data_IF_350744546531
#
_entry.id   IF_350744546531
#
_cell.length_a   1.000
_cell.length_b   1.000
_cell.length_c   1.000
_cell.angle_alpha   90.00
_cell.angle_beta   90.00
_cell.angle_gamma   90.00
#
_symmetry.space_group_name_H-M   'P 1'
#
loop_
_entity.id
_entity.type
_entity.pdbx_description
1 polymer ?
#
# COMPACT_ATOMS: atom_id res chain seq x y z
N UNK A 1 87.70 -38.80 -8.41
CA UNK A 1 88.45 -40.46 -8.76
C UNK A 1 86.94 -41.43 -8.39
N UNK A 2 86.87 -42.20 -9.03
CA UNK A 2 86.50 -43.52 -9.68
C UNK A 2 85.00 -43.25 -8.93
N UNK A 3 83.55 -43.50 -9.80
CA UNK A 3 82.87 -44.43 -10.59
C UNK A 3 82.45 -45.66 -9.71
N UNK A 4 80.87 -46.11 -9.66
CA UNK A 4 80.58 -47.34 -9.52
C UNK A 4 79.14 -46.96 -10.52
N UNK A 5 78.62 -47.54 -11.16
CA UNK A 5 77.24 -47.96 -11.92
C UNK A 5 76.88 -48.86 -10.75
N UNK A 6 75.65 -49.04 -10.04
CA UNK A 6 74.61 -50.22 -10.22
C UNK A 6 73.22 -50.18 -10.65
N UNK A 7 72.71 -50.77 -12.27
CA UNK A 7 71.54 -50.79 -12.71
C UNK A 7 70.81 -51.13 -11.58
N UNK A 8 69.20 -51.42 -11.38
CA UNK A 8 68.07 -52.21 -11.74
C UNK A 8 66.58 -51.91 -11.01
N UNK A 9 65.95 -52.19 -12.92
CA UNK A 9 65.00 -52.60 -13.01
C UNK A 9 63.85 -52.16 -12.35
N UNK A 10 63.29 -51.42 -13.65
CA UNK A 10 61.61 -51.02 -13.25
C UNK A 10 60.56 -52.42 -13.02
N UNK A 11 59.91 -51.84 -12.33
CA UNK A 11 57.94 -51.91 -12.19
C UNK A 11 57.20 -51.40 -12.52
N UNK A 12 56.49 -51.38 -12.91
CA UNK A 12 55.36 -50.62 -13.47
C UNK A 12 54.18 -50.86 -12.53
N UNK A 13 53.87 -49.98 -11.96
CA UNK A 13 52.49 -50.38 -11.16
C UNK A 13 51.39 -49.48 -11.77
N UNK A 14 50.74 -49.76 -12.24
CA UNK A 14 49.03 -49.55 -13.20
C UNK A 14 48.31 -49.18 -11.77
N UNK A 15 48.51 -47.96 -11.52
CA UNK A 15 47.51 -46.92 -10.71
C UNK A 15 46.02 -47.31 -11.89
N UNK A 16 44.95 -48.03 -11.94
CA UNK A 16 43.85 -47.38 -11.98
C UNK A 16 42.69 -46.56 -11.35
N UNK A 17 42.56 -45.58 -11.92
CA UNK A 17 42.64 -44.01 -10.97
C UNK A 17 40.97 -44.08 -11.91
N UNK A 18 40.23 -44.47 -10.87
CA UNK A 18 38.27 -44.53 -11.18
C UNK A 18 38.02 -43.21 -10.67
N UNK A 19 37.75 -42.20 -11.79
CA UNK A 19 36.79 -41.30 -12.01
C UNK A 19 35.12 -41.66 -11.10
N UNK A 20 34.82 -41.63 -10.04
CA UNK A 20 33.93 -41.59 -9.60
C UNK A 20 33.72 -39.98 -9.86
N UNK A 21 32.40 -40.25 -11.10
CA UNK A 21 31.51 -38.92 -11.49
C UNK A 21 30.86 -38.39 -10.38
N UNK A 22 30.95 -37.83 -9.74
CA UNK A 22 30.18 -36.83 -8.95
C UNK A 22 29.03 -36.17 -9.68
N UNK A 23 27.95 -36.34 -9.96
CA UNK A 23 26.84 -36.11 -10.81
C UNK A 23 26.33 -34.41 -9.54
N UNK A 24 27.31 -33.90 -9.32
CA UNK A 24 26.12 -32.66 -9.14
C UNK A 24 25.04 -31.93 -9.68
N UNK A 25 24.20 -32.94 -9.08
CA UNK A 25 22.66 -32.38 -9.76
C UNK A 25 22.92 -31.07 -9.03
N UNK A 26 23.46 -29.89 -9.70
CA UNK A 26 22.38 -28.61 -9.55
C UNK A 26 20.83 -28.89 -9.45
N UNK A 27 20.54 -28.18 -8.18
CA UNK A 27 19.03 -28.36 -7.74
C UNK A 27 18.56 -26.92 -8.69
N UNK A 28 18.03 -27.17 -9.85
CA UNK A 28 17.53 -26.42 -10.56
C UNK A 28 16.81 -25.24 -9.34
N UNK A 29 17.20 -23.99 -8.68
CA UNK A 29 16.20 -22.97 -7.80
C UNK A 29 15.26 -22.51 -8.97
N UNK A 30 13.55 -23.45 -8.96
CA UNK A 30 12.81 -23.07 -9.54
C UNK A 30 12.28 -21.91 -9.00
N UNK A 31 12.85 -20.77 -9.60
CA UNK A 31 12.59 -19.25 -9.88
C UNK A 31 10.95 -19.55 -9.49
N UNK A 32 10.46 -18.65 -8.93
CA UNK A 32 8.86 -18.37 -8.54
C UNK A 32 8.22 -18.45 -10.42
N UNK A 33 6.72 -18.94 -10.44
CA UNK A 33 6.72 -18.35 -11.77
C UNK A 33 6.20 -16.86 -11.93
N UNK A 34 5.89 -16.27 -10.52
CA UNK A 34 5.34 -14.91 -10.75
C UNK A 34 6.19 -14.15 -9.25
N UNK A 35 6.40 -12.72 -9.36
CA UNK A 35 7.49 -11.85 -8.25
C UNK A 35 6.06 -10.98 -7.86
N UNK A 36 5.71 -10.96 -7.10
CA UNK A 36 4.74 -9.74 -6.96
C UNK A 36 5.34 -8.67 -5.49
N UNK A 37 4.66 -7.55 -6.13
CA UNK A 37 5.25 -6.58 -4.84
C UNK A 37 4.22 -5.72 -3.94
N UNK A 38 4.43 -5.80 -2.97
CA UNK A 38 2.78 -5.58 -2.05
C UNK A 38 3.94 -4.91 -0.89
N UNK A 39 3.05 -3.89 0.23
CA UNK A 39 3.46 -4.09 1.57
C UNK A 39 3.94 -5.06 2.54
N UNK A 40 4.04 -4.79 3.44
CA UNK A 40 4.30 -6.17 4.37
C UNK A 40 2.97 -6.14 5.02
N UNK A 41 2.58 -7.47 5.63
CA UNK A 41 0.99 -7.54 5.74
C UNK A 41 0.20 -7.42 5.10
N UNK A 42 0.09 -6.76 3.60
CA UNK A 42 -0.76 -6.60 3.31
C UNK A 42 -2.16 -7.62 2.45
N UNK A 43 -1.24 -8.52 2.84
CA UNK A 43 -1.89 -9.97 2.48
C UNK A 43 -1.94 -11.27 2.98
N UNK A 44 -2.68 -12.11 2.89
CA UNK A 44 -2.69 -13.53 3.73
C UNK A 44 -0.98 -13.69 3.90
N UNK A 45 -1.02 -14.35 5.07
CA UNK A 45 0.85 -14.93 4.75
C UNK A 45 0.99 -16.31 3.82
N UNK A 46 -0.42 -16.97 3.84
CA UNK A 46 -0.51 -17.92 3.34
C UNK A 46 -0.76 -18.17 1.97
N UNK A 47 -0.76 -16.72 0.99
CA UNK A 47 -1.10 -16.22 -0.37
C UNK A 47 -0.35 -17.33 -1.21
N UNK A 48 0.65 -17.83 -0.94
CA UNK A 48 1.91 -18.80 -1.85
C UNK A 48 1.45 -19.82 -2.26
N UNK A 49 1.08 -20.79 -0.70
CA UNK A 49 0.28 -21.55 -0.84
C UNK A 49 -0.68 -22.39 -1.20
N UNK A 50 -1.72 -21.14 -0.77
CA UNK A 50 -3.09 -21.21 -1.49
C UNK A 50 -3.62 -20.80 -2.73
N UNK A 51 -2.88 -19.84 -3.28
CA UNK A 51 -2.41 -19.74 -5.08
C UNK A 51 -2.00 -20.94 -5.76
N UNK A 52 -1.05 -21.95 -4.94
CA UNK A 52 -0.16 -22.96 -5.14
C UNK A 52 -0.84 -23.53 -5.45
N UNK A 53 -2.19 -24.32 -4.31
CA UNK A 53 -3.15 -25.21 -4.00
C UNK A 53 -4.06 -24.90 -4.91
N UNK A 54 -4.28 -23.45 -5.46
CA UNK A 54 -5.61 -23.22 -6.47
C UNK A 54 -5.23 -23.24 -8.09
N UNK A 55 -3.68 -22.70 -7.97
CA UNK A 55 -3.24 -22.96 -9.81
C UNK A 55 -2.45 -23.99 -10.09
N UNK A 56 -1.34 -24.28 -9.32
CA UNK A 56 -0.25 -25.00 -9.55
C UNK A 56 1.07 -24.22 -9.62
N UNK A 57 0.94 -22.89 -9.77
CA UNK A 57 1.59 -21.97 -10.17
C UNK A 57 2.36 -21.20 -9.10
N UNK A 58 3.78 -20.73 -8.77
CA UNK A 58 4.27 -20.55 -7.58
C UNK A 58 4.22 -18.95 -7.36
N UNK A 59 4.72 -18.14 -6.30
CA UNK A 59 4.76 -16.97 -6.14
C UNK A 59 5.77 -16.47 -5.13
N UNK A 60 6.40 -15.71 -5.15
CA UNK A 60 7.16 -14.52 -4.79
C UNK A 60 7.52 -13.57 -3.73
N UNK A 61 6.94 -13.49 -2.92
CA UNK A 61 6.16 -12.13 -2.42
C UNK A 61 7.31 -11.04 -1.88
N UNK A 62 7.62 -9.96 -2.68
CA UNK A 62 9.05 -8.69 -2.14
C UNK A 62 8.76 -7.61 -1.86
N UNK A 63 8.68 -7.10 -0.63
CA UNK A 63 8.34 -5.94 0.02
C UNK A 63 8.88 -4.88 -0.08
N UNK A 64 7.87 -4.12 -0.47
CA UNK A 64 8.39 -2.53 -0.34
C UNK A 64 7.22 -1.64 0.71
N UNK A 65 8.20 -0.78 1.39
CA UNK A 65 7.45 0.27 2.51
C UNK A 65 7.18 1.28 1.99
N UNK A 66 7.39 1.46 0.29
CA UNK A 66 6.52 3.00 -0.02
C UNK A 66 6.26 3.20 -1.08
N UNK A 67 4.89 3.59 -1.71
CA UNK A 67 5.02 3.82 -2.87
C UNK A 67 6.33 4.60 -4.00
N UNK A 68 6.64 5.59 -3.52
CA UNK A 68 7.83 6.51 -3.95
C UNK A 68 9.51 5.25 -4.06
N UNK A 69 9.47 4.10 -2.80
CA UNK A 69 10.40 3.04 -3.24
C UNK A 69 10.11 2.14 -4.23
N UNK A 70 8.98 1.81 -4.11
CA UNK A 70 8.57 0.97 -5.21
C UNK A 70 8.49 1.55 -7.05
N UNK A 71 8.30 2.49 -7.24
CA UNK A 71 8.34 3.24 -8.35
C UNK A 71 9.58 3.69 -8.40
N UNK A 72 10.67 3.70 -7.84
CA UNK A 72 11.92 4.02 -7.84
C UNK A 72 12.68 2.96 -8.50
N UNK A 73 12.02 1.78 -8.05
CA UNK A 73 12.79 0.27 -8.44
C UNK A 73 12.52 0.35 -9.92
N UNK A 74 11.15 0.60 -10.19
CA UNK A 74 10.28 0.43 -11.49
C UNK A 74 11.06 1.17 -12.49
N UNK A 75 11.11 2.54 -12.23
CA UNK A 75 11.72 3.18 -12.98
C UNK A 75 13.27 2.95 -13.10
N UNK A 76 13.97 2.42 -12.23
CA UNK A 76 15.56 2.01 -12.37
C UNK A 76 15.65 0.68 -13.05
N UNK A 77 14.63 0.22 -13.20
CA UNK A 77 14.68 -1.18 -13.53
C UNK A 77 13.47 -1.33 -15.07
N UNK A 78 13.50 -0.25 -15.70
CA UNK A 78 12.55 -0.04 -16.60
C UNK A 78 11.11 -1.40 -16.75
N UNK A 79 10.43 -1.50 -14.98
CA UNK A 79 9.55 -2.05 -14.74
C UNK A 79 9.91 -3.70 -15.20
N UNK A 80 11.33 -3.99 -14.83
CA UNK A 80 11.47 -5.71 -14.94
C UNK A 80 11.61 -5.87 -13.36
N UNK A 81 11.63 -7.44 -12.96
CA UNK A 81 11.60 -8.37 -12.21
C UNK A 81 10.58 -8.05 -11.21
N UNK A 82 9.39 -7.84 -11.48
CA UNK A 82 8.11 -7.98 -10.92
C UNK A 82 7.19 -8.09 -12.57
N UNK A 83 6.29 -8.94 -12.08
CA UNK A 83 5.01 -9.51 -12.68
C UNK A 83 4.02 -8.70 -12.06
N UNK A 84 3.57 -8.40 -11.50
CA UNK A 84 2.39 -8.01 -10.26
C UNK A 84 3.07 -6.83 -9.18
N UNK A 85 2.21 -5.86 -9.15
CA UNK A 85 2.51 -4.54 -8.20
C UNK A 85 1.60 -3.58 -7.98
N UNK A 86 1.43 -4.01 -6.00
CA UNK A 86 0.68 -2.91 -5.35
C UNK A 86 0.89 -1.82 -5.65
N UNK A 87 0.12 -0.55 -5.56
CA UNK A 87 0.54 0.77 -5.40
C UNK A 87 -0.73 1.58 -5.80
N UNK A 88 -0.77 2.28 -4.67
CA UNK A 88 -1.93 3.74 -4.58
C UNK A 88 -2.09 4.26 -6.38
N UNK A 89 -3.61 4.28 -6.47
CA UNK A 89 -4.00 4.59 -7.21
C UNK A 89 -3.52 6.45 -8.00
N UNK A 90 -2.91 7.08 -7.24
CA UNK A 90 -1.87 7.96 -8.34
C UNK A 90 -0.44 7.46 -9.22
N UNK A 91 0.08 6.75 -8.71
CA UNK A 91 0.95 5.67 -9.01
C UNK A 91 0.83 4.82 -10.23
N UNK A 92 -0.07 4.01 -10.10
CA UNK A 92 -1.14 3.38 -11.02
C UNK A 92 -0.97 4.62 -12.61
N UNK A 93 -1.69 5.67 -12.13
CA UNK A 93 -2.03 6.69 -13.44
C UNK A 93 -0.55 6.70 -13.88
N UNK A 94 0.44 7.18 -12.85
CA UNK A 94 2.29 7.36 -13.28
C UNK A 94 2.40 6.36 -14.36
N UNK A 95 2.20 4.93 -13.78
CA UNK A 95 2.91 3.58 -14.66
C UNK A 95 2.08 3.64 -15.68
N UNK A 96 0.87 4.04 -16.18
CA UNK A 96 -0.05 3.57 -17.31
C UNK A 96 0.56 4.86 -18.27
N UNK A 97 0.43 5.86 -17.56
CA UNK A 97 1.11 7.30 -18.47
C UNK A 97 2.50 7.19 -18.97
N UNK A 98 3.22 6.25 -18.76
CA UNK A 98 5.02 6.01 -18.78
C UNK A 98 4.50 4.74 -19.47
N UNK A 99 3.47 4.08 -19.58
CA UNK A 99 3.50 2.51 -20.46
C UNK A 99 4.02 1.43 -20.28
N UNK A 100 4.02 1.05 -18.53
CA UNK A 100 4.45 0.47 -17.86
C UNK A 100 3.56 -0.97 -17.35
N UNK A 101 1.96 -0.70 -17.81
CA UNK A 101 1.47 -1.40 -17.04
C UNK A 101 0.91 -2.06 -18.46
N UNK A 102 0.41 -3.32 -18.28
CA UNK A 102 -0.67 -4.26 -19.33
C UNK A 102 -1.60 -4.17 -19.47
N UNK A 103 -2.11 -3.55 -20.21
CA UNK A 103 -4.10 -3.86 -20.37
C UNK A 103 -4.33 -5.10 -19.55
N UNK A 104 -5.17 -5.01 -19.15
CA UNK A 104 -6.30 -6.50 -18.28
C UNK A 104 -7.13 -6.74 -19.22
N UNK A 105 -6.98 -8.36 -19.64
CA UNK A 105 -7.77 -8.75 -19.92
C UNK A 105 -8.81 -9.94 -19.02
N UNK A 106 -10.43 -8.94 -19.42
CA UNK A 106 -10.84 -9.11 -18.47
C UNK A 106 -11.57 -10.57 -18.55
N UNK A 107 -11.85 -11.31 -19.83
CA UNK A 107 -11.71 -12.57 -19.94
C UNK A 107 -11.15 -13.90 -19.13
N UNK A 108 -9.67 -13.26 -18.84
CA UNK A 108 -8.97 -14.11 -17.75
C UNK A 108 -8.50 -13.56 -16.19
N UNK A 109 -9.87 -12.76 -15.94
CA UNK A 109 -10.32 -12.25 -14.98
C UNK A 109 -11.32 -12.23 -14.59
N UNK A 110 -12.20 -13.15 -14.57
CA UNK A 110 -13.42 -13.47 -14.21
C UNK A 110 -14.46 -12.87 -13.12
N UNK A 111 -13.35 -12.97 -12.01
CA UNK A 111 -14.21 -12.56 -10.89
C UNK A 111 -13.76 -10.80 -10.86
N UNK A 112 -13.40 -10.19 -11.80
CA UNK A 112 -13.78 -8.68 -11.81
C UNK A 112 -15.31 -8.06 -11.64
N UNK A 113 -16.25 -8.57 -12.35
CA UNK A 113 -17.50 -8.69 -11.89
C UNK A 113 -17.60 -8.49 -10.65
N UNK A 114 -17.03 -9.01 -9.53
CA UNK A 114 -17.41 -8.72 -8.13
C UNK A 114 -17.20 -7.40 -7.41
N UNK A 115 -16.29 -6.54 -8.53
CA UNK A 115 -16.15 -5.17 -7.89
C UNK A 115 -17.33 -4.73 -7.82
N UNK A 116 -17.83 -3.31 -6.68
CA UNK A 116 -18.70 -2.73 -6.70
C UNK A 116 -18.68 -1.70 -7.91
N UNK A 117 -19.62 -1.04 -8.41
CA UNK A 117 -20.04 -0.30 -9.56
C UNK A 117 -19.18 0.95 -9.50
N UNK A 118 -19.36 1.58 -8.39
CA UNK A 118 -17.79 2.68 -7.86
C UNK A 118 -16.73 2.38 -8.29
N UNK A 119 -16.30 1.05 -7.75
CA UNK A 119 -14.94 1.04 -7.98
C UNK A 119 -14.64 1.05 -9.17
N UNK A 120 -15.91 0.44 -10.32
CA UNK A 120 -15.37 0.08 -11.87
C UNK A 120 -15.38 1.49 -12.48
N UNK A 121 -15.79 2.39 -12.01
CA UNK A 121 -16.16 3.63 -12.47
C UNK A 121 -14.60 4.79 -11.57
N UNK A 122 -14.23 4.65 -11.27
CA UNK A 122 -12.85 5.31 -10.58
C UNK A 122 -12.77 6.18 -11.53
N UNK A 123 -12.13 7.44 -11.43
CA UNK A 123 -11.59 8.11 -12.57
C UNK A 123 -10.30 7.82 -13.08
N UNK A 124 -9.73 7.38 -12.12
CA UNK A 124 -8.15 7.00 -12.84
C UNK A 124 -8.06 6.08 -13.74
N UNK A 125 -8.62 5.03 -13.30
CA UNK A 125 -9.11 4.00 -14.28
C UNK A 125 -10.44 3.39 -14.42
N UNK A 126 -10.76 4.41 -15.24
CA UNK A 126 -12.43 3.73 -16.02
C UNK A 126 -12.73 2.58 -16.46
N UNK A 127 -13.63 1.88 -15.96
CA UNK A 127 -13.70 -0.03 -16.26
C UNK A 127 -12.19 -0.66 -16.37
N UNK A 128 -11.81 -0.39 -15.52
CA UNK A 128 -10.46 -1.16 -14.77
C UNK A 128 -9.54 -1.82 -16.10
N UNK A 129 -9.40 -0.96 -17.05
CA UNK A 129 -8.91 -1.16 -17.85
C UNK A 129 -6.84 -1.88 -17.81
N UNK A 130 -6.45 -1.22 -16.82
CA UNK A 130 -5.00 -0.97 -16.85
C UNK A 130 -4.65 -1.61 -14.98
N UNK A 131 -5.49 -1.71 -14.12
CA UNK A 131 -5.54 -1.88 -13.04
C UNK A 131 -7.13 -2.36 -11.98
N UNK A 132 -6.77 -3.35 -11.13
CA UNK A 132 -7.92 -3.69 -10.28
C UNK A 132 -7.85 -3.13 -8.85
N UNK A 133 -8.61 -2.14 -8.44
CA UNK A 133 -8.87 -1.88 -6.90
C UNK A 133 -8.76 -2.69 -6.20
N UNK A 134 -7.91 -2.68 -4.57
CA UNK A 134 -7.64 -3.89 -3.86
C UNK A 134 -7.98 -3.44 -2.49
N UNK A 135 -7.83 -2.17 -2.10
CA UNK A 135 -8.36 -1.45 -0.84
C UNK A 135 -8.82 -0.31 -1.29
N UNK A 136 -10.19 0.27 -0.43
CA UNK A 136 -10.07 1.64 -0.56
C UNK A 136 -10.84 2.82 1.08
N UNK A 137 -10.44 3.52 0.79
CA UNK A 137 -11.04 4.60 2.16
C UNK A 137 -10.83 5.57 2.06
N UNK A 138 -10.81 6.57 3.03
CA UNK A 138 -11.01 7.77 3.59
C UNK A 138 -9.97 8.37 4.59
N UNK A 139 -9.17 9.29 4.39
CA UNK A 139 -8.56 9.95 5.70
C UNK A 139 -8.74 10.62 6.52
N UNK A 140 -9.60 10.75 7.88
CA UNK A 140 -9.83 11.37 8.86
C UNK A 140 -9.19 11.85 10.25
N UNK A 141 -9.62 11.63 10.93
CA UNK A 141 -9.40 11.96 12.34
C UNK A 141 -9.67 10.53 13.68
N UNK A 142 -8.85 10.54 14.23
CA UNK A 142 -8.84 9.07 15.12
C UNK A 142 -8.45 9.68 16.13
N UNK A 143 -9.23 9.54 17.23
CA UNK A 143 -8.92 10.18 18.87
C UNK A 143 -9.18 9.32 19.49
N UNK A 144 -9.00 9.65 20.79
CA UNK A 144 -8.75 9.20 22.23
C UNK A 144 -10.64 9.78 22.62
N UNK A 145 -11.84 9.46 22.50
CA UNK A 145 -13.24 10.09 23.17
C UNK A 145 -13.02 10.22 24.87
N UNK A 146 -12.77 9.58 25.67
CA UNK A 146 -12.29 9.59 27.12
C UNK A 146 -11.47 10.47 27.50
N UNK A 147 -10.31 10.95 26.11
CA UNK A 147 -9.50 12.05 26.19
C UNK A 147 -9.73 13.40 25.80
N UNK A 148 -10.00 13.42 24.94
CA UNK A 148 -10.56 14.62 24.12
C UNK A 148 -11.84 14.89 24.30
N UNK A 149 -12.04 16.26 24.71
CA UNK A 149 -13.17 16.43 25.53
C UNK A 149 -14.40 17.60 24.69
N UNK A 150 -13.34 18.06 23.53
CA UNK A 150 -13.79 19.25 22.77
C UNK A 150 -14.72 18.30 21.54
N UNK A 151 -15.52 18.61 20.63
CA UNK A 151 -15.66 18.27 19.62
C UNK A 151 -14.70 18.05 18.47
N UNK A 152 -14.76 16.93 17.56
CA UNK A 152 -13.75 16.17 16.93
C UNK A 152 -14.62 16.03 15.37
N UNK A 153 -15.26 17.00 14.41
CA UNK A 153 -15.62 16.70 13.80
C UNK A 153 -14.91 17.55 12.11
N UNK A 154 -13.69 18.56 12.47
CA UNK A 154 -13.52 19.24 11.41
C UNK A 154 -12.36 19.14 11.37
N UNK A 155 -11.22 19.46 10.00
CA UNK A 155 -9.83 19.42 10.41
C UNK A 155 -9.01 20.49 11.39
N UNK A 156 -10.31 21.34 11.32
CA UNK A 156 -9.20 22.78 12.40
C UNK A 156 -8.95 22.53 13.49
N UNK A 157 -9.90 20.54 14.21
CA UNK A 157 -9.79 19.99 15.85
C UNK A 157 -8.27 19.35 15.51
N UNK A 158 -7.66 19.45 14.51
CA UNK A 158 -6.08 18.63 14.80
C UNK A 158 -5.34 19.87 14.35
N UNK A 159 -5.85 20.85 13.23
CA UNK A 159 -4.91 21.99 12.50
C UNK A 159 -4.52 23.15 13.37
N UNK A 160 -5.50 23.07 14.47
CA UNK A 160 -5.85 24.28 15.53
C UNK A 160 -6.18 23.64 16.48
N UNK A 161 -5.71 22.89 17.43
CA UNK A 161 -6.04 22.09 18.21
C UNK A 161 -6.04 23.08 19.99
N UNK A 162 -6.90 22.72 20.76
CA UNK A 162 -7.09 23.02 21.75
C UNK A 162 -5.76 23.00 22.40
N UNK A 163 -5.76 24.26 23.65
CA UNK A 163 -4.58 23.96 24.24
C UNK A 163 -4.13 22.80 24.70
N UNK A 164 -5.03 22.03 25.47
CA UNK A 164 -4.86 20.82 26.17
C UNK A 164 -4.16 19.51 25.27
N UNK A 165 -4.36 19.68 23.51
CA UNK A 165 -4.17 18.67 23.36
C UNK A 165 -2.12 18.84 22.71
N UNK A 166 -2.14 20.07 23.05
CA UNK A 166 -0.50 20.53 22.73
C UNK A 166 0.32 19.23 22.74
N UNK A 167 1.15 18.75 21.76
CA UNK A 167 2.14 17.90 21.79
C UNK A 167 1.39 16.64 21.85
N UNK A 168 0.23 16.26 21.74
CA UNK A 168 -0.64 15.47 21.71
C UNK A 168 -1.47 14.95 20.60
N UNK A 169 -1.13 15.62 19.12
CA UNK A 169 -1.42 15.57 17.79
C UNK A 169 -0.31 15.01 17.15
N UNK A 170 -0.63 14.38 16.31
CA UNK A 170 -0.07 13.74 14.95
C UNK A 170 -0.59 13.87 13.74
N UNK A 171 0.21 14.01 12.60
CA UNK A 171 -0.40 14.28 10.83
C UNK A 171 0.57 13.12 10.44
N UNK A 172 0.20 12.24 9.52
CA UNK A 172 0.57 11.52 8.20
C UNK A 172 1.89 12.60 7.54
N UNK A 173 3.24 11.76 7.51
CA UNK A 173 4.29 12.03 7.00
C UNK A 173 4.22 12.23 5.48
N UNK A 174 3.67 11.47 4.61
CA UNK A 174 3.30 11.25 3.77
C UNK A 174 2.92 12.44 2.45
N UNK A 175 3.38 13.33 1.70
CA UNK A 175 3.22 14.06 1.17
C UNK A 175 1.49 14.60 0.71
N UNK A 176 1.25 13.88 -0.11
CA UNK A 176 -0.17 13.54 -0.78
C UNK A 176 -1.56 14.02 0.24
N UNK A 177 -1.01 13.03 1.88
CA UNK A 177 -2.34 12.87 2.83
C UNK A 177 -1.90 14.24 4.04
N UNK A 178 -0.55 14.81 4.19
CA UNK A 178 -0.15 15.80 4.85
C UNK A 178 -0.97 16.88 4.15
N UNK A 179 -0.41 17.37 2.71
CA UNK A 179 -1.35 18.61 2.36
C UNK A 179 -2.47 18.14 2.10
N UNK A 180 -3.32 17.16 1.64
CA UNK A 180 -4.50 17.14 2.11
C UNK A 180 -5.11 17.76 3.15
N UNK A 181 -4.96 17.35 4.26
CA UNK A 181 -5.31 18.43 5.90
C UNK A 181 -5.43 19.87 5.43
N UNK A 182 -4.51 20.19 5.13
CA UNK A 182 -4.68 21.68 5.04
C UNK A 182 -5.15 22.28 3.51
N UNK A 183 -5.37 21.33 2.59
CA UNK A 183 -6.38 21.84 1.46
C UNK A 183 -7.95 21.72 1.55
N UNK A 184 -7.98 20.70 2.26
CA UNK A 184 -9.60 21.01 2.44
C UNK A 184 -9.65 21.62 3.53
N UNK A 185 -8.83 22.22 4.58
CA UNK A 185 -9.37 22.78 5.88
C UNK A 185 -9.79 24.32 5.56
N UNK A 186 -8.87 24.52 4.04
CA UNK A 186 -9.42 25.62 3.39
C UNK A 186 -10.44 25.39 2.24
N UNK A 187 -11.19 24.24 2.15
CA UNK A 187 -12.05 24.00 0.99
C UNK A 187 -12.01 23.60 -0.40
N UNK A 188 -10.30 23.52 -0.18
CA UNK A 188 -9.79 23.36 -1.88
C UNK A 188 -9.82 21.96 -2.44
N UNK A 189 -9.41 21.56 -3.41
CA UNK A 189 -9.13 20.49 -3.97
C UNK A 189 -7.68 19.49 -3.16
N UNK A 190 -7.79 18.13 -2.86
CA UNK A 190 -7.18 17.58 -2.51
C UNK A 190 -5.79 17.36 -3.63
N UNK A 191 -6.52 17.75 -4.94
CA UNK A 191 -5.24 17.68 -6.23
C UNK A 191 -5.44 18.71 -6.49
N UNK A 192 -5.01 20.06 -5.85
CA UNK A 192 -4.72 21.25 -6.13
C UNK A 192 -3.56 21.78 -6.85
N UNK A 193 -3.86 22.51 -8.03
CA UNK A 193 -2.81 22.57 -9.01
C UNK A 193 -1.94 23.94 -8.90
N UNK A 194 -3.03 25.14 -7.99
CA UNK A 194 -2.93 26.63 -7.94
C UNK A 194 -1.64 26.36 -6.93
N UNK A 195 -0.64 27.35 -7.54
CA UNK A 195 0.92 27.74 -6.91
C UNK A 195 0.58 28.20 -5.10
N UNK A 196 -0.96 29.22 -5.48
CA UNK A 196 -0.92 30.11 -4.53
C UNK A 196 -1.49 29.29 -3.45
N UNK A 197 -2.42 28.26 -3.62
CA UNK A 197 -3.52 27.74 -2.99
C UNK A 197 -2.55 26.47 -1.89
N UNK A 198 -1.69 26.11 -2.78
CA UNK A 198 -0.70 25.17 -2.56
C UNK A 198 0.19 26.06 -1.02
N UNK A 199 0.66 27.33 -1.38
CA UNK A 199 1.16 27.88 -0.78
C UNK A 199 0.86 28.20 0.82
N UNK A 200 -0.76 28.53 0.40
CA UNK A 200 -2.19 28.37 1.96
C UNK A 200 -1.62 27.31 2.61
N UNK A 201 -2.23 26.25 2.01
CA UNK A 201 -2.15 25.11 2.59
C UNK A 201 -1.12 24.45 3.65
N UNK A 202 0.56 25.06 2.44
CA UNK A 202 1.46 24.97 3.44
C UNK A 202 1.49 25.63 4.76
N UNK A 203 1.47 26.76 4.52
CA UNK A 203 1.00 28.22 5.80
C UNK A 203 0.47 27.62 7.10
N UNK A 204 -0.95 27.13 6.90
CA UNK A 204 -2.05 26.47 7.62
C UNK A 204 -1.21 25.33 8.21
N UNK A 205 -0.56 24.27 7.46
CA UNK A 205 0.60 23.25 8.06
C UNK A 205 1.65 23.58 8.88
N UNK A 206 2.30 24.15 8.56
CA UNK A 206 3.48 25.29 9.21
C UNK A 206 3.23 26.11 10.79
N UNK A 207 2.03 26.05 10.67
CA UNK A 207 0.96 26.73 12.09
C UNK A 207 1.01 25.95 12.98
N UNK A 208 -0.19 24.39 12.35
CA UNK A 208 -0.31 23.22 13.23
C UNK A 208 1.10 22.65 13.69
N UNK A 209 2.24 22.37 12.79
CA UNK A 209 3.14 22.02 13.34
C UNK A 209 4.22 22.52 14.92
N UNK A 210 3.54 23.37 14.95
CA UNK A 210 3.84 23.93 16.64
C UNK A 210 3.44 23.62 17.73
N UNK A 211 2.39 22.71 17.54
CA UNK A 211 1.29 21.88 18.38
C UNK A 211 1.54 20.31 18.31
N UNK A 212 2.30 20.27 17.21
CA UNK A 212 2.25 18.91 16.94
C UNK A 212 2.89 18.22 17.63
N UNK A 213 2.83 16.50 18.37
CA UNK A 213 3.81 15.42 18.50
C UNK A 213 5.10 15.32 17.87
N UNK A 214 4.05 14.65 16.74
CA UNK A 214 5.30 14.42 15.15
C UNK A 214 4.37 13.84 14.05
N UNK A 215 5.08 14.12 13.23
CA UNK A 215 4.64 13.02 11.39
C UNK A 215 5.03 12.00 11.87
N UNK A 216 3.87 11.13 11.29
CA UNK A 216 3.95 9.45 12.04
C UNK A 216 2.57 9.34 10.93
N UNK A 217 3.62 7.85 9.90
CA UNK A 217 2.74 7.04 9.18
C UNK A 217 2.46 5.74 9.82
N UNK A 218 2.87 4.89 10.31
CA UNK A 218 2.84 3.71 11.14
C UNK A 218 2.89 3.57 12.40
N UNK A 219 3.00 4.52 13.23
CA UNK A 219 3.10 4.17 15.09
C UNK A 219 1.69 5.00 15.67
N UNK A 220 1.41 5.46 14.85
CA UNK A 220 0.53 7.42 15.37
C UNK A 220 -1.13 5.49 16.00
N UNK A 221 -1.62 4.97 16.11
CA UNK A 221 -2.32 4.06 16.33
C UNK A 221 -2.14 3.76 18.15
N UNK A 222 -0.96 3.11 18.12
CA UNK A 222 -0.35 2.54 19.07
C UNK A 222 0.10 3.86 20.27
N UNK A 223 0.28 4.91 19.66
CA UNK A 223 0.17 6.03 20.55
C UNK A 223 -0.85 6.64 21.24
N UNK A 224 -2.31 6.03 20.58
CA UNK A 224 -3.16 6.07 20.37
C UNK A 224 -4.14 5.58 21.79
N UNK A 225 -3.61 4.17 21.76
CA UNK A 225 -3.94 3.30 22.70
C UNK A 225 -3.09 3.24 23.62
N UNK A 226 -1.57 3.88 23.51
CA UNK A 226 -0.64 4.39 24.82
C UNK A 226 -1.72 5.33 25.64
N UNK A 227 -1.91 6.64 24.99
CA UNK A 227 -2.40 7.50 25.56
C UNK A 227 -1.08 8.83 25.02
N UNK A 228 -0.20 8.69 24.28
CA UNK A 228 0.85 9.86 24.37
C UNK A 228 -0.09 10.35 23.19
N UNK A 229 -0.58 10.03 22.13
CA UNK A 229 -1.19 10.76 21.51
C UNK A 229 -2.65 10.65 21.64
N UNK A 230 -3.57 11.91 20.89
CA UNK A 230 -4.69 11.41 21.57
C UNK A 230 -5.90 12.05 20.35
N UNK A 231 -5.14 12.43 19.52
CA UNK A 231 -5.89 12.97 18.09
C UNK A 231 -4.74 13.22 17.41
N UNK A 232 -4.91 12.45 16.04
CA UNK A 232 -4.41 11.96 14.98
C UNK A 232 -4.87 12.11 13.32
N UNK A 233 -4.03 12.23 12.49
CA UNK A 233 -4.66 12.10 11.14
C UNK A 233 -4.50 10.65 10.94
N UNK A 234 -5.24 9.89 10.21
CA UNK A 234 -5.14 8.42 10.16
C UNK A 234 -6.08 8.28 8.80
N UNK A 235 -5.39 7.06 8.23
CA UNK A 235 -6.20 5.69 7.32
C UNK A 235 -7.45 5.09 8.26
N UNK A 236 -8.19 5.02 8.02
CA UNK A 236 -9.67 4.45 8.04
C UNK A 236 -9.16 2.74 8.97
N UNK A 237 -8.72 2.25 7.97
CA UNK A 237 -8.32 1.28 8.58
C UNK A 237 -6.96 1.06 9.43
N UNK A 238 -6.02 1.71 9.38
CA UNK A 238 -5.23 2.07 10.66
C UNK A 238 -5.76 2.52 12.00
N UNK A 239 -7.05 3.20 11.66
CA UNK A 239 -7.33 3.93 13.34
C UNK A 239 -8.24 2.47 13.79
N UNK A 240 -8.47 1.49 12.55
CA UNK A 240 -9.63 0.36 13.22
C UNK A 240 -8.37 -0.63 14.08
N UNK A 241 -7.04 -0.81 13.74
CA UNK A 241 -6.26 -1.76 14.99
C UNK A 241 -6.07 -0.96 15.92
N UNK A 242 -6.14 0.83 16.15
CA UNK A 242 -6.55 0.94 17.42
C UNK A 242 -7.80 0.94 18.12
N UNK A 243 -8.69 0.85 17.50
CA UNK A 243 -10.03 0.76 18.11
C UNK A 243 -9.90 -1.16 18.40
N UNK A 244 -9.58 -2.17 18.03
CA UNK A 244 -9.04 -3.12 18.11
C UNK A 244 -8.94 -3.06 19.98
N UNK A 245 -7.29 -2.05 20.39
CA UNK A 245 -7.24 -2.75 21.07
C UNK A 245 -8.02 -1.97 22.24
N UNK A 246 -8.58 -0.20 21.96
CA UNK A 246 -8.98 0.45 22.73
C UNK A 246 -10.38 0.85 22.35
N UNK A 247 -11.65 0.43 22.81
CA UNK A 247 -12.43 1.18 22.50
C UNK A 247 -13.37 2.52 22.51
N UNK A 248 -12.91 3.51 23.28
CA UNK A 248 -12.92 4.58 23.22
C UNK A 248 -11.70 5.28 22.08
N UNK A 249 -11.24 5.02 21.44
CA UNK A 249 -10.89 5.42 20.15
C UNK A 249 -11.93 5.53 19.26
N UNK A 250 -11.89 6.33 18.17
CA UNK A 250 -13.29 6.67 17.40
C UNK A 250 -12.26 7.09 16.13
N UNK A 251 -12.56 6.96 15.00
CA UNK A 251 -12.52 7.42 13.91
C UNK A 251 -14.06 8.33 13.19
N UNK A 252 -13.74 9.48 12.87
CA UNK A 252 -14.20 10.52 11.99
C UNK A 252 -13.74 11.05 11.14
N UNK A 253 -14.78 11.43 9.88
CA UNK A 253 -14.59 12.12 8.63
C UNK A 253 -14.53 13.62 8.80
N UNK A 254 -13.98 14.77 8.80
CA UNK A 254 -14.08 15.91 8.81
C UNK A 254 -15.21 16.73 8.15
N UNK A 255 -15.88 17.43 8.85
CA UNK A 255 -17.20 17.50 7.96
C UNK A 255 -16.68 18.47 6.45
N UNK A 256 -15.25 18.98 6.40
CA UNK A 256 -14.84 19.63 5.15
C UNK A 256 -14.46 18.18 4.16
N UNK A 257 -14.69 17.21 4.37
CA UNK A 257 -14.64 15.95 3.46
C UNK A 257 -12.84 15.17 3.89
N UNK A 258 -12.65 14.63 3.03
CA UNK A 258 -11.76 13.70 2.99
C UNK A 258 -11.22 13.20 1.79
N UNK A 259 -10.17 12.82 1.12
CA UNK A 259 -9.53 12.41 0.37
C UNK A 259 -10.38 10.88 0.13
N UNK A 260 -10.59 10.13 -1.34
CA UNK A 260 -10.48 8.96 -1.21
C UNK A 260 -9.59 8.10 -1.84
N UNK A 261 -8.53 7.33 -1.18
CA UNK A 261 -7.56 6.95 -1.45
C UNK A 261 -8.15 5.22 -1.40
N UNK A 262 -7.14 4.94 -2.92
CA UNK A 262 -7.52 3.72 -3.25
C UNK A 262 -5.79 2.76 -3.65
N UNK A 263 -5.98 1.25 -3.17
CA UNK A 263 -4.87 0.94 -3.80
C UNK A 263 -5.23 -0.20 -4.24
N UNK A 264 -4.09 -0.48 -5.65
CA UNK A 264 -4.91 -0.83 -6.76
C UNK A 264 -3.46 -1.94 -6.83
N UNK A 265 -4.01 -3.42 -7.86
CA UNK A 265 -3.16 -4.33 -8.14
C UNK A 265 -2.73 -3.82 -9.57
N UNK A 266 -1.49 -3.84 -10.39
CA UNK A 266 -1.08 -3.33 -11.76
C UNK A 266 -0.49 -4.79 -12.26
N UNK A 267 -0.55 -5.21 -13.23
CA UNK A 267 0.13 -6.02 -14.13
C UNK A 267 1.03 -5.37 -14.70
N UNK A 268 2.70 -5.62 -14.81
CA UNK A 268 3.98 -5.47 -15.23
C UNK A 268 4.10 -5.27 -16.70
N UNK A 269 4.17 -4.43 -17.83
CA UNK A 269 4.20 -4.43 -19.09
C UNK A 269 5.24 -5.54 -19.52
N UNK A 270 6.29 -5.77 -18.79
CA UNK A 270 7.83 -6.31 -19.18
C UNK A 270 7.81 -8.01 -18.69
N UNK A 271 6.42 -7.97 -17.73
CA UNK A 271 6.38 -9.04 -17.35
C UNK A 271 6.22 -10.19 -18.40
N UNK A 272 6.92 -11.61 -17.81
CA UNK A 272 6.80 -13.02 -19.14
C UNK A 272 6.17 -13.72 -18.43
N UNK A 273 5.22 -13.30 -17.78
CA UNK A 273 4.15 -14.37 -17.17
C UNK A 273 3.19 -13.95 -17.00
N UNK A 274 2.57 -13.19 -17.74
CA UNK A 274 0.90 -12.39 -18.04
C UNK A 274 0.18 -12.83 -17.81
N UNK A 275 -0.46 -14.19 -18.36
CA UNK A 275 -1.25 -15.24 -17.98
C UNK A 275 -0.91 -15.74 -16.34
N UNK A 276 -0.27 -15.72 -16.30
CA UNK A 276 -0.12 -16.35 -14.36
C UNK A 276 -0.40 -15.26 -13.88
N UNK A 277 -0.14 -14.33 -13.97
CA UNK A 277 -0.58 -12.60 -13.41
C UNK A 277 -2.15 -12.32 -13.72
N UNK A 278 -2.88 -12.90 -14.20
CA UNK A 278 -3.93 -12.32 -14.71
C UNK A 278 -4.52 -13.63 -13.66
N UNK A 279 -4.13 -14.84 -13.85
CA UNK A 279 -5.31 -15.45 -12.61
C UNK A 279 -4.26 -15.32 -11.40
N UNK A 280 -3.63 -14.67 -11.03
CA UNK A 280 -3.22 -14.08 -9.52
C UNK A 280 -4.35 -12.76 -9.15
N UNK A 281 -4.24 -12.01 -10.41
CA UNK A 281 -5.45 -10.92 -10.03
C UNK A 281 -7.04 -11.65 -9.83
N UNK A 282 -7.31 -12.15 -11.03
CA UNK A 282 -8.46 -13.41 -10.75
C UNK A 282 -8.35 -13.61 -9.12
N UNK A 283 -7.11 -14.79 -8.64
CA UNK A 283 -7.43 -15.27 -7.46
C UNK A 283 -7.43 -14.55 -6.66
N UNK A 284 -6.94 -13.03 -6.24
CA UNK A 284 -7.46 -12.28 -5.30
C UNK A 284 -8.71 -11.29 -5.28
N UNK A 285 -9.36 -11.35 -6.59
CA UNK A 285 -11.13 -10.83 -6.70
C UNK A 285 -11.69 -12.52 -6.48
N UNK A 286 -11.85 -13.48 -6.09
CA UNK A 286 -12.36 -14.14 -5.82
C UNK A 286 -12.82 -13.77 -3.86
N UNK A 287 -14.31 -13.72 -3.65
CA UNK A 287 -14.78 -13.28 -2.36
C UNK A 287 -14.48 -13.74 -1.42
N UNK A 288 -13.73 -14.84 -1.20
CA UNK A 288 -13.51 -15.42 -0.15
C UNK A 288 -11.72 -15.07 0.21
N UNK A 289 -11.08 -14.95 -0.84
CA UNK A 289 -9.73 -14.27 -0.75
C UNK A 289 -9.64 -12.95 -0.27
N UNK A 290 -10.36 -12.13 -0.94
CA UNK A 290 -10.69 -10.94 -0.66
C UNK A 290 -10.74 -10.81 0.58
N UNK A 291 -12.15 -11.37 1.28
CA UNK A 291 -12.83 -10.65 2.53
C UNK A 291 -11.78 -11.11 3.26
N UNK A 292 -10.70 -11.71 3.01
CA UNK A 292 -9.35 -11.48 4.11
C UNK A 292 -8.60 -10.51 4.39
N UNK A 293 -8.40 -9.81 3.40
CA UNK A 293 -8.32 -7.96 4.10
C UNK A 293 -9.18 -7.64 4.40
N UNK A 294 -10.20 -7.49 4.13
CA UNK A 294 -11.61 -6.77 5.23
C UNK A 294 -11.35 -7.29 6.61
N UNK A 295 -10.61 -8.29 6.52
CA UNK A 295 -11.32 -9.00 7.73
C UNK A 295 -9.87 -8.95 8.55
N UNK A 296 -8.83 -8.79 8.15
CA UNK A 296 -7.46 -8.67 8.79
C UNK A 296 -6.79 -7.47 8.62
N UNK A 297 -6.72 -6.95 7.57
CA UNK A 297 -6.05 -5.31 7.24
C UNK A 297 -7.05 -4.41 7.59
N UNK A 298 -8.75 -5.01 7.85
CA UNK A 298 -9.20 -4.09 8.79
C UNK A 298 -9.32 -2.65 8.09
N UNK A 299 -9.34 -2.81 6.30
CA UNK A 299 -9.86 -1.87 5.38
C UNK A 299 -11.00 -2.20 4.33
N UNK A 300 -11.52 -1.52 4.31
CA UNK A 300 -13.16 -1.45 2.82
C UNK A 300 -12.33 -2.13 1.53
N UNK A 301 -12.93 -3.14 1.11
CA UNK A 301 -12.46 -3.73 -0.06
C UNK A 301 -13.75 -3.85 -1.26
N UNK A 302 -13.10 -2.86 -2.40
CA UNK A 302 -14.17 -2.78 -3.49
C UNK A 302 -14.78 -3.98 -3.89
N UNK A 303 -14.77 -4.98 -3.47
CA UNK A 303 -15.64 -6.67 -3.67
C UNK A 303 -16.48 -6.80 -2.93
N UNK A 304 -17.79 -6.61 -3.88
CA UNK A 304 -19.33 -6.72 -3.12
C UNK A 304 -19.26 -7.79 -2.35
N UNK A 305 -19.42 -9.05 -2.99
CA UNK A 305 -19.59 -10.41 -2.32
C UNK A 305 -18.71 -10.97 -1.29
N UNK A 306 -17.36 -10.11 -1.70
CA UNK A 306 -16.57 -9.88 0.06
C UNK A 306 -17.10 -9.39 1.07
N UNK A 307 -17.54 -8.20 1.09
CA UNK A 307 -17.70 -7.39 1.86
C UNK A 307 -19.37 -7.76 2.44
N UNK A 308 -20.19 -8.29 1.70
CA UNK A 308 -21.20 -9.00 1.90
C UNK A 308 -21.30 -10.13 2.99
N UNK A 309 -19.84 -11.16 2.70
CA UNK A 309 -19.81 -12.66 3.63
C UNK A 309 -19.45 -12.14 5.02
N UNK A 310 -18.83 -10.81 5.55
CA UNK A 310 -18.47 -10.24 6.47
C UNK A 310 -18.95 -10.20 8.01
N UNK A 311 -18.64 -10.98 8.87
CA UNK A 311 -19.96 -10.68 9.86
C UNK A 311 -20.53 -9.53 10.48
N UNK A 312 -21.76 -9.32 10.25
CA UNK A 312 -21.99 -8.10 10.92
C UNK A 312 -21.13 -7.11 12.31
N UNK A 313 -21.01 -8.54 12.95
CA UNK A 313 -19.93 -7.69 14.21
C UNK A 313 -19.29 -6.87 13.44
N UNK A 314 -18.44 -7.14 12.94
CA UNK A 314 -17.33 -6.17 12.06
C UNK A 314 -17.59 -5.15 11.58
N UNK A 315 -18.90 -4.91 11.38
CA UNK A 315 -18.98 -2.89 10.53
C UNK A 315 -19.59 -2.94 12.03
N UNK A 316 -20.28 -3.03 12.98
CA UNK A 316 -20.80 -2.79 14.61
C UNK A 316 -19.30 -2.57 15.38
N UNK A 317 -18.46 -2.89 14.86
CA UNK A 317 -17.40 -2.62 15.84
C UNK A 317 -16.34 -1.41 15.44
N UNK A 318 -16.29 -1.77 14.26
CA UNK A 318 -15.90 -0.63 13.15
C UNK A 318 -16.14 0.21 12.22
N UNK A 319 -17.22 1.14 12.89
CA UNK A 319 -18.26 2.11 12.08
C UNK A 319 -17.88 2.37 10.66
N UNK A 320 -16.71 3.16 10.65
CA UNK A 320 -16.15 3.07 9.42
C UNK A 320 -15.91 2.43 8.10
N UNK A 321 -16.52 0.49 8.71
CA UNK A 321 -16.35 -0.34 7.42
C UNK A 321 -17.95 -0.49 7.24
N UNK A 322 -18.75 0.12 7.69
CA UNK A 322 -20.13 0.48 7.44
C UNK A 322 -20.19 1.71 6.40
N UNK A 323 -19.38 2.57 5.90
CA UNK A 323 -19.49 3.34 5.18
C UNK A 323 -19.73 2.88 3.92
N UNK A 324 -21.36 3.09 2.57
CA UNK A 324 -21.12 2.61 1.73
C UNK A 324 -20.67 2.99 0.66
N UNK A 325 -20.16 1.96 -0.59
CA UNK A 325 -19.65 2.57 -1.58
C UNK A 325 -19.85 3.73 -2.11
N UNK A 326 -20.91 4.01 -2.34
CA UNK A 326 -22.03 5.76 -2.57
C UNK A 326 -21.54 6.56 -1.73
N UNK A 327 -21.68 6.49 -0.13
CA UNK A 327 -20.64 7.34 0.58
C UNK A 327 -19.50 7.82 0.03
N UNK A 328 -18.66 6.56 0.14
CA UNK A 328 -17.01 6.91 -0.18
C UNK A 328 -16.56 7.39 -1.40
N UNK A 329 -17.39 7.42 -2.96
CA UNK A 329 -17.07 7.77 -3.86
C UNK A 329 -17.64 9.21 -3.89
N UNK A 330 -18.06 9.45 -2.65
CA UNK A 330 -18.03 11.05 -2.67
C UNK A 330 -17.07 12.53 -2.43
N UNK A 331 -15.95 11.56 -1.88
CA UNK A 331 -14.91 11.65 -1.49
C UNK A 331 -14.05 12.26 -2.60
N UNK A 332 -13.22 13.23 -2.86
CA UNK A 332 -12.04 13.81 -3.78
C UNK A 332 -11.21 12.52 -4.11
N UNK A 333 -11.27 11.37 -5.17
CA UNK A 333 -10.18 10.54 -5.73
C UNK A 333 -8.38 11.40 -5.68
N UNK A 334 -7.55 10.49 -4.81
CA UNK A 334 -6.39 10.98 -5.15
C UNK A 334 -5.60 10.83 -6.65
N UNK A 335 -5.48 11.61 -7.32
CA UNK A 335 -5.00 11.41 -8.55
C UNK A 335 -3.69 11.84 -9.02
N UNK A 336 -2.70 11.48 -10.42
CA UNK A 336 -1.48 12.10 -10.35
C UNK A 336 -1.42 13.73 -10.57
N UNK A 337 -0.55 14.37 -10.05
CA UNK A 337 -0.64 15.86 -10.06
C UNK A 337 0.10 16.00 -11.19
N UNK A 338 0.74 15.23 -11.93
CA UNK A 338 2.13 15.46 -12.89
C UNK A 338 3.10 16.69 -12.35
N UNK A 339 3.58 17.24 -13.26
CA UNK A 339 4.47 18.43 -12.88
C UNK A 339 4.06 19.02 -11.65
N UNK A 340 2.70 19.08 -10.84
CA UNK A 340 2.55 19.95 -9.34
C UNK A 340 2.92 18.78 -8.66
N UNK A 341 3.42 18.13 -8.85
CA UNK A 341 4.30 16.90 -7.47
C UNK A 341 5.30 17.55 -6.94
N UNK A 342 6.01 18.20 -7.61
CA UNK A 342 6.86 18.70 -7.51
C UNK A 342 6.68 20.19 -5.76
N UNK A 343 5.39 20.86 -6.12
CA UNK A 343 5.45 21.70 -5.63
C UNK A 343 5.02 21.26 -4.16
N UNK A 344 3.84 19.93 -4.26
CA UNK A 344 4.01 19.26 -3.05
C UNK A 344 5.13 19.00 -1.79
N UNK A 345 6.14 18.24 -2.70
CA UNK A 345 7.00 17.91 -2.11
C UNK A 345 7.93 18.64 -1.27
N UNK A 346 8.33 20.02 -2.18
CA UNK A 346 8.39 21.44 -2.06
C UNK A 346 8.06 22.05 -0.71
N UNK A 347 6.75 22.07 -0.82
CA UNK A 347 5.98 22.78 0.74
C UNK A 347 5.96 21.68 1.76
N UNK A 348 6.26 20.19 1.68
CA UNK A 348 6.05 19.23 2.86
C UNK A 348 7.40 19.48 3.33
N UNK A 349 8.42 19.77 2.22
CA UNK A 349 9.94 20.28 2.95
C UNK A 349 9.96 20.86 3.60
N UNK A 350 9.42 22.14 3.45
CA UNK A 350 9.20 23.05 4.08
C UNK A 350 8.94 23.23 5.58
N UNK A 351 7.36 22.34 5.49
CA UNK A 351 6.24 22.26 6.50
C UNK A 351 7.33 21.56 7.47
N UNK A 352 8.47 20.89 7.59
CA UNK A 352 8.83 19.81 7.88
C UNK A 352 9.97 20.86 8.82
N UNK A 353 10.84 21.22 7.75
CA UNK A 353 11.88 22.40 8.23
C UNK A 353 11.46 23.37 9.28
N UNK A 354 10.21 23.68 9.10
CA UNK A 354 9.69 25.19 9.57
C UNK A 354 10.31 24.65 11.30
N UNK A 355 10.17 25.79 11.96
CA UNK A 355 10.64 26.13 13.40
C UNK A 355 9.10 26.08 14.26
#
# INVERSE_FOLDING_TARGET
>A
MTISLCRSTARALALATAVAGLSLSAAASNAADLVISNWDGYMAKDIADSFKAATGLTIEVVNHATNEEIMGKLMASQGKGYDVVFVSSPFAEILNGQGMVEPLDHAAIPNIKNLYPEAAALAYDPGNAYSVPYTWGSTGLCYRSDLVKTPVDSWNSLLKPDAALKGKTTMLATDRWLMAAGLLSLGYSVNEKDPAKIEQAKNVLIEAKKTLLAYDDTTFFSKLVSGEAQLVQAWDGWCNYGITENKDIKYVVPKEGSDLWVDTIVVMKNSEHKDAAMKFVDFILDAKNHAWAAQNILYKVPNKPAMESLDPALAKQYPNMAMSPAELAKYELLRDLGASMKDYSRAVSEIKAAN
#
